data_IF_290841713231
#
_entry.id   IF_290841713231
#
_cell.length_a   1.000
_cell.length_b   1.000
_cell.length_c   1.000
_cell.angle_alpha   90.00
_cell.angle_beta   90.00
_cell.angle_gamma   90.00
#
_symmetry.space_group_name_H-M   'P 1'
#
loop_
_entity.id
_entity.type
_entity.pdbx_description
1 polymer ?
#
# COMPACT_ATOMS: atom_id res chain seq x y z
N UNK A 1 -21.40 11.12 19.85
CA UNK A 1 -20.15 10.43 20.32
C UNK A 1 -19.58 9.37 19.21
N UNK A 2 -18.84 10.48 18.23
CA UNK A 2 -18.18 10.41 16.94
C UNK A 2 -16.71 9.68 17.30
N UNK A 3 -16.12 7.90 16.93
CA UNK A 3 -14.94 7.57 17.10
C UNK A 3 -14.01 8.25 16.21
N UNK A 4 -13.44 9.25 16.70
CA UNK A 4 -11.95 9.68 15.97
C UNK A 4 -11.18 8.85 16.92
N UNK A 5 -10.86 7.68 15.81
CA UNK A 5 -9.40 7.00 16.11
C UNK A 5 -7.97 7.70 17.24
N UNK A 6 -8.36 8.28 17.95
CA UNK A 6 -7.70 9.32 18.42
C UNK A 6 -6.37 8.57 19.04
N UNK A 7 -5.25 9.90 17.71
CA UNK A 7 -3.87 8.76 18.40
C UNK A 7 -3.66 9.02 20.02
N UNK A 8 -2.82 8.48 20.64
CA UNK A 8 -2.51 8.82 21.96
C UNK A 8 -1.27 9.56 21.99
N UNK A 9 -1.54 9.95 23.13
CA UNK A 9 0.40 10.87 23.31
C UNK A 9 1.36 9.78 22.56
N UNK A 10 1.01 8.57 23.66
CA UNK A 10 2.73 7.59 23.46
C UNK A 10 2.66 7.71 21.52
N UNK A 11 1.68 7.36 20.72
CA UNK A 11 1.39 7.28 19.18
C UNK A 11 2.06 8.67 18.94
N UNK A 12 1.47 9.74 19.47
CA UNK A 12 2.12 11.19 18.33
C UNK A 12 3.89 11.01 18.87
N UNK A 13 4.28 10.96 20.38
CA UNK A 13 5.58 10.71 20.40
C UNK A 13 6.26 10.30 19.84
N UNK A 14 5.93 8.68 19.81
CA UNK A 14 6.51 7.28 18.61
C UNK A 14 6.65 8.00 17.40
N UNK A 15 5.63 8.52 16.80
CA UNK A 15 5.84 8.94 15.66
C UNK A 15 6.73 10.05 15.47
N UNK A 16 6.67 11.08 16.23
CA UNK A 16 7.82 12.00 15.84
C UNK A 16 8.85 11.63 16.33
N UNK A 17 9.35 10.71 17.23
CA UNK A 17 10.65 10.12 17.61
C UNK A 17 11.09 9.49 15.89
N UNK A 18 10.66 8.87 15.42
CA UNK A 18 10.78 7.83 14.06
C UNK A 18 10.94 9.19 13.30
N UNK A 19 10.28 9.74 12.90
CA UNK A 19 10.47 11.02 12.22
C UNK A 19 11.56 11.79 11.97
N UNK A 20 11.99 12.21 13.35
CA UNK A 20 13.36 12.69 13.73
C UNK A 20 14.88 11.52 13.52
N UNK A 21 14.23 10.38 13.77
CA UNK A 21 15.55 9.58 13.57
C UNK A 21 15.98 9.07 11.98
N UNK A 22 14.82 9.28 11.25
CA UNK A 22 15.44 9.10 10.01
C UNK A 22 15.54 10.35 9.14
N UNK A 23 15.53 11.36 9.43
CA UNK A 23 16.24 12.82 9.11
C UNK A 23 17.36 12.69 8.78
N UNK A 24 18.16 12.78 7.50
CA UNK A 24 19.69 12.81 7.57
C UNK A 24 20.09 11.53 7.01
N UNK A 25 19.27 10.53 7.01
CA UNK A 25 19.95 9.24 6.76
C UNK A 25 20.28 8.82 5.03
N UNK A 26 19.72 9.59 4.36
CA UNK A 26 19.35 9.75 3.08
C UNK A 26 19.16 10.74 1.93
N UNK A 27 18.81 11.88 2.96
CA UNK A 27 19.17 13.12 2.25
C UNK A 27 18.39 13.85 3.53
N UNK A 28 17.56 15.44 3.34
CA UNK A 28 17.14 16.52 4.15
C UNK A 28 16.04 16.25 4.59
N UNK A 29 14.90 15.45 4.11
CA UNK A 29 13.95 14.52 4.85
C UNK A 29 13.37 13.20 4.85
N UNK A 30 13.01 12.29 5.64
CA UNK A 30 12.76 11.17 6.79
C UNK A 30 12.24 10.25 5.21
N UNK A 31 11.87 10.63 3.94
CA UNK A 31 11.04 9.79 3.72
C UNK A 31 11.86 9.44 1.67
N UNK A 32 12.33 8.34 1.54
CA UNK A 32 12.19 7.85 -0.22
C UNK A 32 11.35 7.13 -0.66
N UNK A 33 11.13 7.56 -1.93
CA UNK A 33 10.11 6.68 -3.23
C UNK A 33 11.26 5.72 -4.32
N UNK A 34 10.55 4.95 -4.37
CA UNK A 34 11.16 3.86 -5.28
C UNK A 34 10.91 4.29 -6.75
N UNK A 35 12.03 4.25 -7.62
CA UNK A 35 11.65 4.43 -9.02
C UNK A 35 11.11 3.88 -9.53
N UNK A 36 10.04 3.88 -10.26
CA UNK A 36 9.01 3.30 -11.05
C UNK A 36 7.89 3.10 -10.28
N UNK A 37 7.38 3.39 -8.85
CA UNK A 37 6.47 3.34 -7.63
C UNK A 37 6.43 2.26 -6.96
N UNK A 38 5.61 2.43 -5.95
CA UNK A 38 5.23 1.72 -4.86
C UNK A 38 5.10 0.28 -5.50
N UNK A 39 4.52 -0.48 -7.24
CA UNK A 39 4.42 -1.27 -7.50
C UNK A 39 5.47 -2.47 -8.17
N UNK A 40 6.68 -2.03 -7.44
CA UNK A 40 7.92 -2.35 -7.88
C UNK A 40 8.22 -3.53 -6.17
N UNK A 41 7.53 -2.66 -5.30
CA UNK A 41 7.50 -3.41 -3.93
C UNK A 41 7.14 -4.96 -4.18
N UNK A 42 5.91 -5.59 -4.33
CA UNK A 42 5.91 -6.79 -4.15
C UNK A 42 6.45 -7.66 -4.77
N UNK A 43 6.94 -6.57 -5.88
CA UNK A 43 7.51 -7.82 -7.26
C UNK A 43 9.32 -7.86 -7.08
N UNK A 44 9.38 -6.95 -6.08
CA UNK A 44 11.10 -7.30 -5.32
C UNK A 44 11.35 -8.69 -4.59
N UNK A 45 9.95 -8.72 -3.65
CA UNK A 45 9.31 -9.60 -3.07
C UNK A 45 9.54 -11.09 -3.36
N UNK A 46 8.39 -10.94 -4.63
CA UNK A 46 8.15 -12.25 -5.50
C UNK A 46 9.48 -12.61 -6.34
N UNK A 47 10.55 -11.79 -6.87
CA UNK A 47 11.40 -12.33 -7.27
C UNK A 47 12.36 -13.05 -6.17
N UNK A 48 12.26 -13.01 -4.76
CA UNK A 48 13.16 -13.30 -3.93
C UNK A 48 12.39 -14.80 -3.43
N UNK A 49 11.66 -15.03 -3.44
CA UNK A 49 10.19 -16.63 -3.39
C UNK A 49 11.21 -16.88 -4.49
N UNK A 50 10.74 -16.25 -5.60
CA UNK A 50 11.05 -17.36 -6.85
C UNK A 50 12.52 -17.91 -7.08
N UNK A 51 13.44 -17.16 -6.25
CA UNK A 51 15.13 -17.50 -6.30
C UNK A 51 15.30 -18.55 -5.28
N UNK A 52 14.31 -18.80 -4.56
CA UNK A 52 14.60 -19.86 -3.33
C UNK A 52 13.34 -20.46 -3.88
N UNK A 53 13.20 -21.17 -5.21
CA UNK A 53 12.18 -22.17 -5.48
C UNK A 53 10.82 -22.18 -6.18
N UNK A 54 10.43 -20.47 -5.49
CA UNK A 54 8.91 -20.12 -5.26
C UNK A 54 8.37 -20.48 -6.47
N UNK A 55 7.02 -20.98 -7.31
CA UNK A 55 6.50 -21.18 -8.25
C UNK A 55 5.47 -20.19 -8.67
N UNK A 56 5.27 -19.62 -9.37
CA UNK A 56 4.18 -18.27 -10.08
C UNK A 56 3.26 -18.24 -10.90
N UNK A 57 2.02 -18.11 -10.95
CA UNK A 57 0.79 -18.67 -11.67
C UNK A 57 0.27 -17.15 -11.72
N UNK A 58 0.54 -16.35 -12.90
CA UNK A 58 -0.65 -15.50 -12.93
C UNK A 58 -1.48 -15.91 -13.95
N UNK A 59 -2.73 -14.70 -13.90
CA UNK A 59 -3.86 -15.49 -14.83
C UNK A 59 -4.75 -16.74 -13.82
N UNK A 60 -4.19 -17.09 -13.02
CA UNK A 60 -4.57 -18.46 -12.32
C UNK A 60 -5.25 -18.38 -11.41
N UNK A 61 -6.99 -18.36 -11.25
CA UNK A 61 -7.64 -18.47 -10.63
C UNK A 61 -7.84 -19.51 -9.40
N UNK A 62 -8.14 -20.00 -8.53
CA UNK A 62 -8.40 -20.73 -7.20
C UNK A 62 -9.74 -20.83 -7.50
N UNK A 63 -10.71 -22.10 -7.73
CA UNK A 63 -12.08 -22.54 -7.58
C UNK A 63 -12.13 -22.11 -5.57
N UNK A 64 -11.73 -23.38 -5.45
CA UNK A 64 -11.98 -23.55 -3.88
C UNK A 64 -11.11 -24.24 -2.74
N UNK A 65 -11.05 -24.42 -1.27
CA UNK A 65 -10.37 -24.67 -0.61
C UNK A 65 -11.22 -26.09 -0.02
N UNK A 66 -10.17 -27.39 -0.40
CA UNK A 66 -10.55 -28.73 0.14
C UNK A 66 -10.34 -28.80 1.46
N UNK A 67 -11.48 -28.87 2.61
CA UNK A 67 -11.61 -29.13 3.51
C UNK A 67 -11.82 -30.08 4.29
N UNK A 68 -10.54 -30.95 5.23
CA UNK A 68 -11.27 -32.67 5.44
C UNK A 68 -12.25 -32.08 6.93
N UNK A 69 -13.40 -33.44 6.77
CA UNK A 69 -14.31 -32.59 7.14
C UNK A 69 -14.18 -33.37 8.96
N UNK A 70 -12.95 -34.37 9.23
CA UNK A 70 -12.96 -34.99 10.20
C UNK A 70 -11.92 -33.87 11.51
N UNK A 71 -10.57 -33.21 10.44
CA UNK A 71 -9.98 -32.36 11.49
C UNK A 71 -9.90 -31.10 11.22
N UNK A 72 -11.23 -30.67 10.23
CA UNK A 72 -11.68 -29.52 10.20
C UNK A 72 -10.50 -28.61 9.53
N UNK A 73 -9.36 -28.96 8.84
CA UNK A 73 -8.12 -28.55 8.28
C UNK A 73 -8.18 -28.38 6.52
N UNK A 74 -7.59 -27.67 5.97
CA UNK A 74 -7.55 -27.12 4.19
C UNK A 74 -6.75 -28.28 4.35
N UNK A 75 -6.99 -28.98 3.31
CA UNK A 75 -5.96 -30.00 3.15
C UNK A 75 -4.98 -29.63 1.48
N UNK A 76 -5.88 -28.58 0.68
CA UNK A 76 -5.37 -28.45 -0.70
C UNK A 76 -6.47 -27.19 -1.43
N UNK A 77 -5.92 -27.11 -2.79
CA UNK A 77 -7.18 -26.19 -3.43
C UNK A 77 -7.20 -27.09 -4.59
N UNK A 78 -8.74 -26.68 -5.24
CA UNK A 78 -8.97 -26.61 -6.75
C UNK A 78 -8.62 -25.73 -7.05
N UNK A 79 -8.06 -25.73 -8.54
CA UNK A 79 -7.69 -24.41 -9.38
C UNK A 79 -8.76 -24.30 -10.25
N UNK A 80 -8.78 -23.56 -11.19
CA UNK A 80 -9.54 -22.68 -12.60
C UNK A 80 -9.48 -24.32 -12.95
N UNK A 81 -8.71 -25.37 -13.46
CA UNK A 81 -8.46 -26.49 -14.40
C UNK A 81 -8.99 -27.58 -13.61
N UNK A 82 -9.38 -27.34 -12.36
CA UNK A 82 -9.86 -28.53 -11.90
C UNK A 82 -8.66 -29.33 -11.05
N UNK A 83 -7.76 -29.16 -11.02
CA UNK A 83 -6.21 -29.88 -10.69
C UNK A 83 -6.37 -28.97 -9.17
N UNK A 84 -6.29 -30.36 -8.15
CA UNK A 84 -5.32 -30.43 -6.81
C UNK A 84 -4.48 -30.40 -6.60
N UNK A 85 -4.47 -29.55 -5.96
CA UNK A 85 -3.07 -28.60 -5.37
C UNK A 85 -3.21 -28.77 -3.95
N UNK A 86 -2.12 -29.85 -3.23
CA UNK A 86 -2.18 -30.17 -1.73
C UNK A 86 -0.89 -29.31 -1.32
N UNK A 87 -1.24 -28.86 0.21
CA UNK A 87 -0.35 -28.07 0.81
C UNK A 87 -0.62 -27.90 2.71
N UNK A 88 0.09 -27.65 3.28
CA UNK A 88 0.33 -27.72 4.92
C UNK A 88 -0.71 -26.74 5.29
N UNK A 89 -0.39 -25.04 4.82
CA UNK A 89 -0.61 -23.57 4.86
C UNK A 89 -0.97 -22.87 3.53
N UNK A 90 -1.95 -22.04 4.11
CA UNK A 90 -2.83 -21.27 3.14
C UNK A 90 -2.56 -19.85 3.09
N UNK A 91 -2.18 -19.20 2.25
CA UNK A 91 -1.86 -17.76 2.30
C UNK A 91 -2.96 -17.04 1.48
N UNK A 92 -4.19 -16.34 2.17
CA UNK A 92 -5.20 -15.88 0.68
C UNK A 92 -5.37 -14.27 1.27
N UNK A 93 -4.97 -13.38 0.19
CA UNK A 93 -6.19 -11.96 0.35
C UNK A 93 -7.47 -12.01 0.63
N UNK A 94 -7.39 -11.01 1.51
CA UNK A 94 -9.31 -10.95 1.92
C UNK A 94 -9.75 -10.74 0.33
N UNK A 95 -9.23 -9.90 -0.51
CA UNK A 95 -10.38 -9.95 -1.69
C UNK A 95 -10.50 -11.31 -2.63
N UNK A 96 -10.44 -12.48 -2.40
CA UNK A 96 -10.14 -13.29 -3.07
C UNK A 96 -11.28 -14.14 -2.66
N UNK A 97 -11.71 -14.25 -0.60
CA UNK A 97 -12.50 -14.64 -0.09
C UNK A 97 -13.78 -14.40 -0.64
N UNK A 98 -15.03 -15.29 -0.47
CA UNK A 98 -16.14 -15.35 -0.44
C UNK A 98 -16.75 -14.64 0.70
N UNK A 99 -17.75 -13.86 -0.42
CA UNK A 99 -19.28 -12.69 0.15
C UNK A 99 -19.63 -13.24 1.79
N UNK A 100 -19.69 -14.84 1.49
CA UNK A 100 -20.44 -15.95 2.94
C UNK A 100 -19.33 -15.82 3.96
N UNK A 101 -17.79 -15.74 3.70
CA UNK A 101 -17.18 -15.72 4.39
C UNK A 101 -16.68 -14.50 5.09
N UNK A 102 -16.88 -13.64 4.38
CA UNK A 102 -16.79 -12.00 4.66
C UNK A 102 -17.95 -11.78 5.51
N UNK A 103 -19.21 -12.38 5.60
CA UNK A 103 -20.84 -11.30 6.12
C UNK A 103 -20.49 -10.82 7.12
N UNK A 104 -19.78 -10.74 8.46
CA UNK A 104 -19.63 -10.15 9.38
C UNK A 104 -18.14 -9.70 9.71
N UNK A 105 -17.58 -9.29 8.29
CA UNK A 105 -16.92 -8.24 8.28
C UNK A 105 -17.02 -6.76 8.12
N UNK A 106 -16.50 -5.89 8.46
CA UNK A 106 -16.53 -4.29 8.51
C UNK A 106 -15.85 -3.97 7.77
N UNK A 107 -15.30 -3.51 6.48
CA UNK A 107 -14.51 -2.88 6.18
C UNK A 107 -14.38 -1.25 6.37
N UNK A 108 -13.78 -0.64 6.27
CA UNK A 108 -12.86 0.57 5.99
C UNK A 108 -13.06 0.69 4.60
N UNK A 109 -12.64 2.35 4.15
CA UNK A 109 -12.47 2.31 2.61
C UNK A 109 -11.73 3.32 2.95
N UNK A 110 -10.70 3.54 1.78
CA UNK A 110 -9.46 4.46 1.69
C UNK A 110 -9.48 5.39 0.26
N UNK A 111 -10.03 6.59 0.88
CA UNK A 111 -10.44 7.94 -0.90
C UNK A 111 -8.67 8.15 -1.15
N UNK A 112 -8.95 7.77 -2.61
CA UNK A 112 -7.78 7.85 -3.63
C UNK A 112 -8.16 8.68 -4.98
N UNK A 113 -7.51 9.76 -4.83
CA UNK A 113 -7.26 10.54 -6.20
C UNK A 113 -6.13 10.66 -7.14
N UNK A 114 -5.67 10.26 -8.44
CA UNK A 114 -4.76 10.28 -9.24
C UNK A 114 -5.03 10.92 -9.75
N UNK A 115 -4.05 12.56 -10.45
CA UNK A 115 -4.17 13.81 -10.82
C UNK A 115 -2.53 13.46 -11.77
N UNK A 116 -2.87 13.87 -13.14
CA UNK A 116 -1.48 14.56 -14.00
C UNK A 116 -1.71 16.18 -14.01
N UNK A 117 -1.08 16.72 -13.83
CA UNK A 117 -0.51 17.78 -13.90
C UNK A 117 0.34 18.72 -14.27
N UNK A 118 0.82 19.74 -15.20
CA UNK A 118 1.48 20.50 -15.96
C UNK A 118 3.12 20.84 -15.34
N UNK A 119 2.71 21.43 -14.01
CA UNK A 119 3.48 22.01 -12.93
C UNK A 119 3.36 21.42 -11.66
N UNK A 120 4.35 21.46 -11.02
CA UNK A 120 4.03 21.68 -9.39
C UNK A 120 3.53 22.82 -8.63
N UNK A 121 2.97 22.36 -7.39
CA UNK A 121 2.35 22.93 -6.27
C UNK A 121 2.78 23.95 -5.81
N UNK A 122 4.17 23.84 -5.77
CA UNK A 122 5.06 24.94 -5.28
C UNK A 122 6.10 24.85 -6.66
N UNK A 123 6.14 26.15 -7.24
CA UNK A 123 7.18 26.58 -8.02
C UNK A 123 8.27 27.02 -7.06
N UNK A 124 9.73 25.74 -7.24
CA UNK A 124 10.68 26.61 -7.10
C UNK A 124 12.29 26.25 -8.53
N UNK A 125 13.39 26.77 -8.21
CA UNK A 125 14.50 26.60 -8.84
C UNK A 125 14.55 25.33 -9.67
N UNK A 126 14.43 24.25 -8.83
CA UNK A 126 14.81 22.76 -9.27
C UNK A 126 12.84 22.38 -9.49
N UNK A 127 12.58 21.80 -10.78
CA UNK A 127 11.38 21.02 -11.55
C UNK A 127 11.51 19.38 -10.83
N UNK A 128 12.65 19.08 -10.68
CA UNK A 128 12.43 17.98 -10.28
C UNK A 128 12.63 17.39 -8.40
N UNK A 129 11.96 17.61 -8.02
CA UNK A 129 11.31 17.43 -6.31
C UNK A 129 10.38 16.66 -6.48
N UNK A 130 10.35 15.88 -5.23
CA UNK A 130 9.02 15.12 -4.55
C UNK A 130 8.37 15.37 -3.31
N UNK A 131 7.18 15.78 -3.44
CA UNK A 131 6.62 16.35 -2.51
C UNK A 131 6.09 15.70 -1.20
N UNK A 132 5.81 16.16 -0.02
CA UNK A 132 4.40 15.31 1.09
C UNK A 132 3.90 16.62 1.24
N UNK A 133 2.83 16.56 0.82
CA UNK A 133 1.59 17.86 1.96
C UNK A 133 0.70 17.28 2.40
N UNK A 134 0.65 17.86 3.33
CA UNK A 134 -0.46 17.49 4.49
C UNK A 134 -1.69 18.48 5.10
N UNK A 135 -3.02 18.23 3.83
CA UNK A 135 -3.93 19.50 4.05
C UNK A 135 -4.70 18.36 5.56
N UNK A 136 -4.65 19.65 6.53
CA UNK A 136 -5.46 19.43 7.56
C UNK A 136 -7.10 19.32 7.79
N UNK A 137 -7.80 18.57 8.14
CA UNK A 137 -9.52 18.09 8.04
C UNK A 137 -10.26 19.71 7.57
N UNK A 138 -10.72 20.06 6.88
CA UNK A 138 -11.23 21.15 6.38
C UNK A 138 -12.30 22.10 6.83
N UNK A 139 -13.14 20.42 7.08
CA UNK A 139 -14.50 20.45 8.31
C UNK A 139 -14.39 19.54 9.27
N UNK A 140 -15.10 19.18 9.97
CA UNK A 140 -15.60 18.40 11.22
C UNK A 140 -16.06 17.23 10.94
N UNK A 141 -15.22 16.08 11.21
CA UNK A 141 -15.81 15.03 10.69
C UNK A 141 -14.92 14.56 9.60
N UNK A 142 -13.90 15.06 9.39
CA UNK A 142 -13.28 14.67 8.05
C UNK A 142 -12.08 14.50 8.66
N UNK A 143 -10.79 13.41 7.59
CA UNK A 143 -9.56 13.11 8.09
C UNK A 143 -8.68 14.17 6.98
N UNK A 144 -7.33 13.87 7.55
CA UNK A 144 -6.45 14.56 6.82
C UNK A 144 -6.34 14.00 5.76
N UNK A 145 -6.14 15.02 4.28
CA UNK A 145 -5.72 14.36 3.21
C UNK A 145 -4.55 14.75 2.98
N UNK A 146 -3.50 13.92 2.44
CA UNK A 146 -1.93 13.26 2.16
C UNK A 146 -2.04 13.72 0.44
N UNK A 147 -1.35 14.61 0.29
CA UNK A 147 -1.32 15.14 -1.32
C UNK A 147 0.43 14.86 -1.35
N UNK A 148 0.87 13.33 -2.62
CA UNK A 148 2.05 13.21 -2.69
C UNK A 148 2.90 13.49 -3.98
N UNK A 149 3.42 14.19 -4.69
CA UNK A 149 3.97 15.01 -5.74
C UNK A 149 4.73 14.06 -6.36
N UNK A 150 4.52 13.57 -7.44
CA UNK A 150 5.72 13.23 -7.96
C UNK A 150 6.54 13.84 -9.18
N UNK A 151 7.63 13.99 -9.28
CA UNK A 151 8.27 14.55 -10.80
C UNK A 151 8.61 13.14 -11.55
N UNK A 152 8.46 13.57 -13.36
CA UNK A 152 8.98 12.71 -13.87
C UNK A 152 10.37 12.06 -13.87
N UNK A 153 11.13 12.32 -12.50
CA UNK A 153 12.59 11.93 -12.47
C UNK A 153 12.48 10.40 -11.80
N UNK A 154 11.18 9.99 -11.02
CA UNK A 154 10.69 9.06 -10.20
C UNK A 154 10.03 8.27 -11.43
N UNK A 155 9.94 8.02 -12.88
CA UNK A 155 9.99 7.47 -13.61
C UNK A 155 8.39 6.77 -13.64
N UNK A 156 7.27 7.46 -13.14
CA UNK A 156 5.79 7.01 -12.75
C UNK A 156 4.91 8.30 -13.75
N UNK A 157 5.67 9.35 -14.52
CA UNK A 157 4.80 10.14 -15.24
C UNK A 157 5.85 10.51 -16.60
N UNK A 158 5.26 11.20 -17.38
CA UNK A 158 6.09 11.79 -18.83
C UNK A 158 6.54 12.99 -18.28
N UNK A 159 7.67 13.42 -19.05
CA UNK A 159 7.99 14.61 -18.95
C UNK A 159 7.06 16.06 -19.11
N UNK A 160 7.64 17.04 -18.16
CA UNK A 160 6.86 18.21 -17.89
C UNK A 160 5.52 17.96 -17.55
N UNK A 161 5.37 16.86 -16.88
CA UNK A 161 4.18 16.57 -15.98
C UNK A 161 4.76 16.18 -14.90
N UNK A 162 3.66 15.90 -13.55
CA UNK A 162 3.53 15.26 -12.24
C UNK A 162 2.11 14.65 -12.17
N UNK A 163 2.62 13.76 -10.91
CA UNK A 163 1.83 12.64 -10.90
C UNK A 163 1.37 12.87 -9.51
N UNK A 164 0.08 13.52 -8.97
CA UNK A 164 0.00 13.18 -7.64
C UNK A 164 -0.94 12.94 -7.30
N UNK A 165 -1.09 12.19 -6.10
CA UNK A 165 -1.72 11.43 -5.41
C UNK A 165 -2.41 11.98 -4.54
N UNK A 166 -3.43 11.84 -3.84
CA UNK A 166 -4.57 11.84 -2.56
C UNK A 166 -4.91 10.91 -1.94
N UNK A 167 -4.76 10.98 -1.06
CA UNK A 167 -5.11 9.81 0.06
C UNK A 167 -5.83 10.02 1.16
N UNK A 168 -6.86 9.67 2.03
CA UNK A 168 -7.45 9.79 3.11
C UNK A 168 -8.35 8.60 3.50
N UNK A 169 -8.60 8.62 4.97
CA UNK A 169 -9.78 7.64 5.06
C UNK A 169 -10.96 7.83 5.15
N UNK A 170 -11.60 7.21 3.83
CA UNK A 170 -13.08 7.98 3.31
C UNK A 170 -14.06 8.30 4.52
N UNK A 171 -14.77 9.44 4.27
CA UNK A 171 -16.32 9.40 5.08
C UNK A 171 -16.97 8.98 4.03
N UNK A 172 -16.60 9.46 3.00
CA UNK A 172 -18.06 9.59 1.62
C UNK A 172 -17.76 8.35 0.30
N UNK A 173 -17.78 9.56 -0.72
CA UNK A 173 -17.34 8.66 -2.38
C UNK A 173 -15.71 9.85 -2.49
N UNK A 174 -14.62 9.37 -2.77
CA UNK A 174 -13.52 9.50 -3.22
C UNK A 174 -13.49 11.00 -3.78
N UNK A 175 -14.51 10.94 -4.47
CA UNK A 175 -14.73 12.67 -5.30
C UNK A 175 -15.08 13.86 -4.16
N UNK A 176 -16.24 13.33 -3.40
CA UNK A 176 -16.34 14.02 -2.23
C UNK A 176 -15.63 14.54 -1.09
N UNK A 177 -14.63 13.34 -0.76
CA UNK A 177 -13.71 13.73 0.37
C UNK A 177 -12.60 14.61 -0.01
N UNK A 178 -12.25 14.48 -1.67
CA UNK A 178 -10.75 14.80 -2.01
C UNK A 178 -10.62 16.02 -3.19
N UNK A 179 -11.86 16.02 -4.00
CA UNK A 179 -12.27 17.32 -4.46
C UNK A 179 -12.15 18.71 -3.94
N UNK A 180 -12.69 19.11 -2.77
CA UNK A 180 -12.15 20.40 -2.36
C UNK A 180 -10.69 20.81 -2.03
N UNK A 181 -9.86 19.69 -1.52
CA UNK A 181 -8.55 19.51 -1.56
C UNK A 181 -8.01 20.33 -3.66
N UNK A 182 -8.28 19.32 -3.97
CA UNK A 182 -8.01 19.47 -5.73
C UNK A 182 -8.51 20.97 -6.20
N UNK A 183 -9.54 21.40 -5.78
CA UNK A 183 -10.08 22.73 -5.93
C UNK A 183 -9.21 23.11 -6.12
N UNK A 184 -8.70 23.74 -4.25
CA UNK A 184 -8.01 24.48 -3.42
C UNK A 184 -6.43 24.51 -4.16
N UNK A 185 -5.97 23.70 -4.79
CA UNK A 185 -4.65 23.28 -5.40
C UNK A 185 -4.38 23.46 -6.59
N UNK A 186 -5.40 22.91 -7.79
CA UNK A 186 -5.47 23.20 -8.94
C UNK A 186 -6.68 24.07 -9.52
N UNK A 187 -6.24 24.10 -11.17
CA UNK A 187 -7.63 24.70 -12.18
C UNK A 187 -7.64 23.16 -13.34
N UNK A 188 -8.79 23.50 -12.99
CA UNK A 188 -9.11 22.62 -14.59
C UNK A 188 -8.60 23.01 -15.69
N UNK A 189 -8.37 22.02 -16.81
CA UNK A 189 -7.85 22.32 -17.71
C UNK A 189 -8.83 23.34 -18.84
N UNK A 190 -10.15 23.18 -18.55
CA UNK A 190 -10.98 24.16 -19.36
C UNK A 190 -11.60 25.25 -18.76
N UNK A 191 -10.90 25.52 -17.63
CA UNK A 191 -10.88 27.34 -17.03
C UNK A 191 -9.88 27.96 -17.16
N UNK A 192 -8.93 26.85 -18.11
CA UNK A 192 -7.63 28.25 -18.12
C UNK A 192 -7.20 28.97 -19.24
N UNK A 193 -8.24 29.75 -18.88
CA UNK A 193 -7.94 31.39 -19.54
C UNK A 193 -6.83 31.86 -19.43
N UNK A 194 -5.83 32.52 -20.53
CA UNK A 194 -4.82 33.20 -20.51
C UNK A 194 -4.50 34.59 -19.83
N UNK A 195 -4.54 33.96 -18.05
CA UNK A 195 -4.03 35.13 -17.27
C UNK A 195 -2.38 35.17 -17.40
N UNK A 196 -2.05 36.12 -17.95
CA UNK A 196 -0.31 36.76 -17.22
C UNK A 196 0.21 36.81 -15.80
N UNK A 197 -0.31 35.91 -14.82
CA UNK A 197 0.34 35.96 -13.48
C UNK A 197 1.28 35.13 -13.31
N UNK A 198 2.16 35.10 -12.29
CA UNK A 198 3.37 34.37 -12.16
C UNK A 198 2.77 33.46 -10.91
N UNK A 199 1.76 33.89 -10.11
CA UNK A 199 0.92 32.75 -9.20
C UNK A 199 0.08 32.53 -9.55
N UNK A 200 0.36 31.59 -10.55
CA UNK A 200 -1.41 30.74 -11.14
C UNK A 200 -0.49 29.08 -10.60
N UNK A 201 -1.84 28.67 -10.37
CA UNK A 201 -2.11 26.88 -9.64
C UNK A 201 -1.61 26.01 -10.87
N UNK A 202 -1.24 25.50 -10.84
CA UNK A 202 -1.25 24.06 -11.64
C UNK A 202 -2.44 23.55 -12.58
N UNK A 203 -2.19 23.47 -13.88
CA UNK A 203 -3.42 22.91 -14.22
C UNK A 203 -3.89 21.77 -14.18
N UNK A 204 -4.81 21.03 -14.20
CA UNK A 204 -5.73 19.53 -13.80
C UNK A 204 -5.49 19.15 -15.23
N UNK A 205 -4.56 18.24 -15.98
CA UNK A 205 -4.63 17.81 -16.99
C UNK A 205 -5.86 16.30 -17.12
N UNK A 206 -5.58 15.63 -16.06
CA UNK A 206 -6.49 14.42 -16.08
C UNK A 206 -6.46 13.69 -14.16
N UNK A 207 -7.40 13.82 -14.22
CA UNK A 207 -8.06 13.12 -12.70
C UNK A 207 -8.55 11.92 -12.74
N UNK A 208 -9.03 10.94 -11.82
CA UNK A 208 -9.35 9.61 -11.23
C UNK A 208 -9.57 9.90 -10.21
N UNK A 209 -10.53 9.41 -9.41
CA UNK A 209 -11.26 9.17 -7.72
C UNK A 209 -11.53 7.73 -7.88
N UNK A 210 -11.48 7.29 -6.78
CA UNK A 210 -11.69 6.00 -6.61
C UNK A 210 -11.79 5.56 -5.13
N UNK A 211 -12.70 4.90 -4.56
CA UNK A 211 -12.93 4.06 -3.11
C UNK A 211 -11.98 2.70 -3.30
N UNK A 212 -10.98 2.57 -2.29
CA UNK A 212 -10.21 1.57 -2.29
C UNK A 212 -11.08 0.51 -0.71
N UNK A 213 -11.18 -0.50 -1.20
CA UNK A 213 -11.65 -1.68 0.33
C UNK A 213 -10.07 -1.43 1.27
N UNK A 214 -10.42 -0.88 2.49
CA UNK A 214 -9.54 -1.27 3.88
C UNK A 214 -9.79 -2.25 4.36
N UNK A 215 -9.03 -3.61 4.54
CA UNK A 215 -9.13 -4.35 5.41
C UNK A 215 -8.45 -4.66 6.12
N UNK A 216 -7.06 -3.59 6.56
CA UNK A 216 -6.25 -3.44 7.59
C UNK A 216 -6.92 -3.56 9.35
N UNK A 217 -6.69 -4.29 9.96
CA UNK A 217 -7.07 -4.21 11.09
C UNK A 217 -8.39 -5.47 11.33
N UNK A 218 -8.65 -5.99 10.49
CA UNK A 218 -9.85 -6.78 10.51
C UNK A 218 -9.37 -8.05 11.27
N UNK A 219 -9.64 -8.61 12.60
CA UNK A 219 -10.08 -9.87 12.77
C UNK A 219 -10.27 -11.00 12.52
N UNK A 220 -9.49 -12.23 12.34
CA UNK A 220 -9.04 -13.65 11.81
C UNK A 220 -10.61 -13.89 12.27
N UNK A 221 -11.37 -13.47 13.68
CA UNK A 221 -12.79 -14.38 13.85
C UNK A 221 -13.53 -13.69 13.57
N UNK A 222 -13.48 -12.57 12.72
CA UNK A 222 -14.76 -11.75 11.83
C UNK A 222 -14.89 -12.41 10.89
N UNK A 223 -13.93 -13.58 10.53
CA UNK A 223 -14.29 -14.30 8.90
C UNK A 223 -15.09 -15.70 9.26
N UNK A 224 -15.81 -16.17 8.64
CA UNK A 224 -17.58 -17.26 9.15
C UNK A 224 -15.99 -18.33 8.38
N UNK A 225 -16.08 -19.62 9.14
CA UNK A 225 -16.26 -21.19 8.62
C UNK A 225 -14.08 -21.16 8.33
N UNK A 226 -13.65 -20.42 8.59
CA UNK A 226 -12.20 -20.06 7.66
C UNK A 226 -11.34 -21.66 8.75
N UNK A 227 -10.95 -22.74 8.57
CA UNK A 227 -9.73 -23.24 8.57
C UNK A 227 -8.66 -22.84 9.35
N UNK A 228 -8.38 -23.51 10.49
CA UNK A 228 -6.92 -23.08 11.39
C UNK A 228 -5.73 -22.30 10.30
N UNK A 229 -5.26 -23.71 9.45
CA UNK A 229 -4.48 -23.82 8.70
C UNK A 229 -4.25 -22.54 7.62
N UNK A 230 -5.54 -21.22 7.24
CA UNK A 230 -5.67 -21.22 6.50
C UNK A 230 -5.47 -19.33 6.79
N UNK A 231 -4.50 -19.16 6.69
CA UNK A 231 -4.29 -17.20 6.78
C UNK A 231 -4.80 -16.27 5.85
N UNK A 232 -4.93 -14.80 6.20
CA UNK A 232 -5.30 -14.34 5.88
C UNK A 232 -4.57 -13.05 5.94
N UNK A 233 -4.41 -12.52 4.77
CA UNK A 233 -3.40 -11.00 4.31
C UNK A 233 -4.91 -9.98 4.01
N UNK A 234 -4.50 -8.77 4.46
CA UNK A 234 -5.16 -7.52 4.29
C UNK A 234 -5.18 -7.02 3.06
N UNK A 235 -5.60 -6.17 2.44
CA UNK A 235 -4.92 -5.11 1.30
C UNK A 235 -4.43 -3.77 1.95
N UNK A 236 -3.66 -2.91 1.21
CA UNK A 236 -3.35 -1.40 1.50
C UNK A 236 -4.41 -1.30 2.61
N UNK A 237 -3.47 -0.76 3.26
CA UNK A 237 -4.08 0.22 4.55
C UNK A 237 -3.86 2.20 3.70
N UNK A 238 -4.38 2.27 4.92
CA UNK A 238 -4.31 4.37 4.31
C UNK A 238 -2.78 4.69 5.39
N UNK A 239 -2.10 3.87 5.60
CA UNK A 239 -0.83 4.66 6.61
C UNK A 239 -0.06 5.76 5.62
N UNK A 240 1.27 6.13 5.85
CA UNK A 240 2.03 6.73 4.87
C UNK A 240 2.90 5.40 4.34
N UNK A 241 3.32 4.77 5.22
CA UNK A 241 4.71 3.69 4.89
C UNK A 241 3.79 2.14 4.53
N UNK A 242 4.84 1.21 4.87
CA UNK A 242 4.27 -0.05 5.18
C UNK A 242 4.19 -0.85 6.32
N UNK A 243 4.24 -0.21 6.95
CA UNK A 243 4.70 -0.70 8.35
C UNK A 243 3.63 -2.42 8.87
N UNK A 244 2.33 -1.86 8.26
CA UNK A 244 1.22 -2.55 8.66
C UNK A 244 1.61 -3.96 7.68
N UNK A 245 1.46 -3.72 6.84
CA UNK A 245 1.88 -4.91 5.53
C UNK A 245 3.36 -5.68 6.20
N UNK A 246 4.50 -5.32 6.42
CA UNK A 246 5.31 -6.06 7.02
C UNK A 246 5.33 -6.76 7.77
N UNK A 247 4.54 -5.85 8.99
CA UNK A 247 4.07 -7.20 10.60
C UNK A 247 3.17 -7.94 10.05
N UNK A 248 2.18 -7.57 9.64
CA UNK A 248 1.37 -8.61 8.93
C UNK A 248 2.04 -9.86 8.61
N UNK A 249 3.01 -9.54 7.45
CA UNK A 249 4.17 -10.87 6.92
C UNK A 249 4.63 -11.23 8.17
N UNK A 250 5.30 -10.37 8.85
CA UNK A 250 6.02 -10.98 9.91
C UNK A 250 5.34 -11.79 10.91
N UNK A 251 4.35 -11.36 11.46
CA UNK A 251 3.31 -12.26 12.19
C UNK A 251 2.84 -13.58 11.42
N UNK A 252 2.28 -13.28 10.22
CA UNK A 252 2.31 -14.62 9.78
C UNK A 252 3.20 -15.66 9.57
N UNK A 253 4.49 -15.10 9.11
CA UNK A 253 5.69 -15.96 9.46
C UNK A 253 6.00 -16.60 10.16
N UNK A 254 6.53 -15.98 11.94
CA UNK A 254 6.21 -16.50 12.96
C UNK A 254 5.16 -17.41 13.44
N UNK A 255 3.80 -17.27 13.46
CA UNK A 255 2.71 -18.05 13.21
C UNK A 255 3.02 -19.78 12.36
N UNK A 256 3.59 -19.24 11.09
CA UNK A 256 4.08 -20.86 10.75
C UNK A 256 5.15 -21.60 10.66
N UNK A 257 6.13 -20.35 11.29
CA UNK A 257 7.85 -20.94 11.18
C UNK A 257 7.78 -20.44 12.23
N UNK A 258 7.82 -20.69 13.89
CA UNK A 258 8.31 -20.22 14.99
C UNK A 258 9.72 -19.44 15.40
N UNK A 259 10.20 -21.03 14.98
CA UNK A 259 11.69 -21.19 15.03
C UNK A 259 12.57 -20.48 13.73
N UNK A 260 12.32 -19.59 12.69
CA UNK A 260 12.74 -19.66 11.35
C UNK A 260 13.11 -17.90 11.71
N UNK A 261 14.13 -17.15 11.53
CA UNK A 261 14.57 -15.90 10.74
C UNK A 261 13.61 -15.44 9.79
N UNK A 262 13.27 -14.31 10.11
CA UNK A 262 12.46 -13.33 9.43
C UNK A 262 13.33 -12.83 8.04
N UNK A 263 13.04 -13.56 6.80
CA UNK A 263 13.48 -13.21 5.88
C UNK A 263 15.17 -12.72 5.97
N UNK A 264 15.97 -13.62 6.35
CA UNK A 264 17.61 -13.18 6.40
C UNK A 264 18.16 -13.18 4.69
N UNK A 265 19.03 -12.41 4.62
CA UNK A 265 20.05 -12.84 3.69
C UNK A 265 20.44 -13.66 2.99
N UNK A 266 20.20 -13.64 1.28
CA UNK A 266 20.51 -15.16 1.01
C UNK A 266 22.29 -14.96 1.21
N UNK A 267 22.47 -16.13 1.04
CA UNK A 267 23.76 -16.50 1.65
C UNK A 267 24.73 -15.94 0.26
N UNK A 268 25.95 -14.84 0.50
CA UNK A 268 26.54 -14.86 -0.98
C UNK A 268 27.69 -15.94 -1.33
N UNK A 269 27.41 -16.41 -2.37
CA UNK A 269 28.24 -17.44 -2.54
C UNK A 269 30.05 -16.94 -2.66
N UNK A 270 30.38 -15.65 -2.90
CA UNK A 270 31.85 -15.00 -2.82
C UNK A 270 32.15 -15.06 -1.47
N UNK A 271 31.49 -14.85 -0.78
CA UNK A 271 31.68 -14.89 1.10
C UNK A 271 32.39 -15.85 1.55
N UNK A 272 32.75 -17.35 0.80
CA UNK A 272 33.01 -18.33 0.97
C UNK A 272 34.85 -18.39 0.73
N UNK A 273 35.63 -17.90 0.93
CA UNK A 273 36.72 -18.02 0.62
C UNK A 273 37.37 -19.42 0.70
N UNK A 274 37.69 -20.04 -0.19
CA UNK A 274 38.73 -21.27 -0.35
C UNK A 274 39.92 -21.14 -0.56
N UNK A 275 40.17 -21.88 0.83
CA UNK A 275 41.72 -21.99 0.56
C UNK A 275 42.34 -22.72 -0.55
N UNK A 276 43.43 -21.60 -1.43
CA UNK A 276 43.81 -22.48 -2.81
C UNK A 276 45.01 -23.75 -1.91
N UNK A 277 44.68 -24.53 -2.30
CA UNK A 277 45.60 -25.63 -2.79
C UNK A 277 46.97 -25.43 -3.63
N UNK A 278 48.04 -25.37 -2.69
CA UNK A 278 49.40 -24.51 -3.76
C UNK A 278 50.38 -25.94 -3.73
#
# INVERSE_FOLDING_TARGET
MTSESSCTTLDGLQATKTFLQCLGRFGNTPFIFPLYGHGEIPQCFCRMCAVFGGVYCLRHKVQCLVVDKDSGRCKGIIDAFGQRISANYFIVEDSYLPKETCSNVQYKQISRAVLITDQSILKTDSDQQISILVVPPLEPGTTSVRVMELCSSTMTCMKDSYLVHLTCSSSKTAREDLEPVVKQLFIPEAEAEAGKDELRKPRLLWALYFNMRDSSGVSRSSYCGLPSNVYICSGPDWGLGSEHAVKQAETLFQEIFPSEEFCPPPPNPEDIIFEAEG
#
